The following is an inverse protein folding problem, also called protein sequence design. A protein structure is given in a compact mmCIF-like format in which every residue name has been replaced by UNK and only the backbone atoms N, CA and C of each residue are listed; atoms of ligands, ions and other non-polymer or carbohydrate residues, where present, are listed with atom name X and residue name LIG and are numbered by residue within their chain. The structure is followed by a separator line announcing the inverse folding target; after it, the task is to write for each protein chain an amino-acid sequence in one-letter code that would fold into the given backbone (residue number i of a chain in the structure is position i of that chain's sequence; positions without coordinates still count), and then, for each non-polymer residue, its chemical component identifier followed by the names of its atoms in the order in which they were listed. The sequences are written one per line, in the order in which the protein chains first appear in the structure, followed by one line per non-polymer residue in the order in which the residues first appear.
data_IF_979889672943
#
_entry.id   IF_979889672943
#
_cell.length_a   1.000
_cell.length_b   1.000
_cell.length_c   1.000
_cell.angle_alpha   90.00
_cell.angle_beta   90.00
_cell.angle_gamma   90.00
#
_symmetry.space_group_name_H-M   'P 1'
#
loop_
_entity.id
_entity.type
_entity.pdbx_description
1 polymer ?
#
# COMPACT_ATOMS: atom_id res chain seq x y z
N UNK A 1 -9.63 -3.31 -13.88
CA UNK A 1 -8.28 -4.58 -14.41
C UNK A 1 -7.60 -3.20 -13.56
N UNK A 2 -6.56 -3.88 -12.78
CA UNK A 2 -5.65 -3.13 -12.05
C UNK A 2 -4.92 -2.00 -12.16
N UNK A 3 -5.01 -1.31 -12.00
CA UNK A 3 -3.96 -0.21 -12.11
C UNK A 3 -2.17 -0.64 -12.22
N UNK A 4 -1.41 -0.23 -13.46
CA UNK A 4 -0.35 -0.31 -13.31
C UNK A 4 0.44 0.16 -11.68
N UNK A 5 0.32 1.24 -11.62
CA UNK A 5 0.46 1.79 -10.38
C UNK A 5 0.30 0.08 -8.85
N UNK A 6 -0.70 -0.33 -9.15
CA UNK A 6 -0.98 -1.75 -7.83
C UNK A 6 -0.63 -2.58 -8.90
N UNK A 7 -0.63 -2.78 -9.80
CA UNK A 7 0.13 -3.86 -9.98
C UNK A 7 2.45 -3.93 -9.55
N UNK A 8 2.63 -2.43 -10.01
CA UNK A 8 4.44 -2.39 -9.51
C UNK A 8 4.54 -2.25 -8.06
N UNK A 9 2.90 -1.74 -7.08
CA UNK A 9 3.50 -2.12 -5.86
C UNK A 9 2.98 -3.64 -5.25
N UNK A 10 2.54 -4.09 -6.10
CA UNK A 10 1.68 -5.51 -5.37
C UNK A 10 3.50 -6.71 -6.33
N UNK A 11 3.80 -6.27 -6.91
CA UNK A 11 5.05 -7.06 -7.72
C UNK A 11 6.79 -6.51 -6.32
N UNK A 12 6.38 -5.48 -6.14
CA UNK A 12 7.61 -4.97 -5.48
C UNK A 12 7.53 -5.43 -3.58
N UNK A 13 5.95 -5.69 -3.47
CA UNK A 13 5.92 -6.15 -2.30
C UNK A 13 6.00 -7.88 -1.46
N UNK A 14 5.61 -8.17 -3.93
CA UNK A 14 6.16 -10.05 -3.58
C UNK A 14 8.27 -10.37 -3.23
N UNK A 15 8.55 -9.30 -4.01
CA UNK A 15 9.77 -9.25 -4.06
C UNK A 15 10.23 -9.03 -2.48
N UNK A 16 9.79 -8.52 -1.28
CA UNK A 16 10.09 -8.04 -0.14
C UNK A 16 9.88 -8.90 0.35
N UNK A 17 8.95 -10.46 0.10
CA UNK A 17 8.19 -11.46 0.91
C UNK A 17 7.56 -11.39 1.54
N UNK A 18 6.72 -10.87 0.90
CA UNK A 18 4.99 -10.88 1.32
C UNK A 18 4.26 -11.93 -0.03
N UNK A 19 3.66 -12.65 0.65
CA UNK A 19 3.66 -14.51 0.01
C UNK A 19 2.06 -14.34 0.24
N UNK A 20 1.60 -13.61 1.13
CA UNK A 20 -0.37 -14.15 1.61
C UNK A 20 -0.95 -13.57 0.48
N UNK A 21 -1.69 -13.99 -0.85
CA UNK A 21 -1.97 -13.83 -1.95
C UNK A 21 -3.19 -13.03 -1.32
N UNK A 22 -4.37 -13.36 -0.07
CA UNK A 22 -5.55 -12.92 0.45
C UNK A 22 -5.08 -11.25 1.27
N UNK A 23 -3.77 -11.03 1.35
CA UNK A 23 -3.38 -9.66 1.90
C UNK A 23 -2.82 -8.97 0.34
N UNK A 24 -1.91 -9.57 -0.41
CA UNK A 24 -1.91 -9.12 -1.46
C UNK A 24 -3.29 -8.66 -2.10
N UNK A 25 -4.09 -9.24 -2.01
CA UNK A 25 -5.57 -9.08 -2.96
C UNK A 25 -6.13 -7.80 -2.14
N UNK A 26 -6.30 -8.28 -0.67
CA UNK A 26 -6.94 -7.16 0.18
C UNK A 26 -6.28 -5.47 -0.48
N UNK A 27 -5.08 -5.84 -0.80
CA UNK A 27 -4.26 -4.65 -0.76
C UNK A 27 -4.26 -3.92 -2.39
N UNK A 28 -4.66 -4.42 -3.32
CA UNK A 28 -5.11 -4.25 -4.76
C UNK A 28 -6.69 -3.70 -4.42
N UNK A 29 -7.72 -4.09 -3.99
CA UNK A 29 -8.75 -4.06 -3.66
C UNK A 29 -9.15 -2.37 -2.75
N UNK A 30 -8.26 -2.07 -1.91
CA UNK A 30 -8.59 -1.15 -1.10
C UNK A 30 -7.57 0.33 -1.90
N UNK A 31 -8.70 0.91 -2.09
CA UNK A 31 -8.35 2.30 -3.22
C UNK A 31 -7.46 3.48 -2.16
N UNK A 32 -6.03 2.78 -1.73
CA UNK A 32 -5.34 3.60 -0.92
C UNK A 32 -5.56 4.98 -0.96
N UNK A 33 -5.28 5.69 -2.95
CA UNK A 33 -5.42 7.27 -2.73
C UNK A 33 -6.33 7.48 -1.91
N UNK A 34 -7.21 7.02 -1.54
CA UNK A 34 -8.53 8.11 -0.75
C UNK A 34 -8.29 7.96 0.67
N UNK A 35 -7.15 7.50 1.01
CA UNK A 35 -6.80 7.68 2.45
C UNK A 35 -5.36 8.59 2.59
N UNK A 36 -5.10 9.57 1.92
CA UNK A 36 -4.53 10.24 1.64
C UNK A 36 -4.82 11.79 1.29
N UNK A 37 -3.82 13.02 1.46
CA UNK A 37 -4.45 14.21 0.91
C UNK A 37 -4.22 13.87 -0.81
N UNK A 38 -4.87 14.70 -1.98
CA UNK A 38 -5.07 14.88 -2.98
C UNK A 38 -3.73 15.36 -3.83
N UNK A 39 -2.69 15.97 -2.71
CA UNK A 39 -1.49 16.31 -3.28
C UNK A 39 -0.21 14.99 -3.44
N UNK A 40 -0.77 14.39 -2.55
CA UNK A 40 -0.02 12.73 -2.49
C UNK A 40 -0.76 11.66 -3.25
N UNK A 41 -2.01 12.02 -3.96
CA UNK A 41 -2.76 11.32 -5.09
C UNK A 41 -1.56 10.11 -5.89
N UNK A 42 -0.71 11.00 -6.34
CA UNK A 42 0.63 10.25 -7.12
C UNK A 42 1.75 9.48 -6.73
N UNK A 43 1.65 9.51 -5.23
CA UNK A 43 2.10 8.84 -4.25
C UNK A 43 1.95 7.82 -3.63
N UNK A 44 0.10 7.52 -3.65
CA UNK A 44 -0.62 6.62 -2.55
C UNK A 44 -0.17 5.43 -3.10
N UNK A 45 0.61 4.80 -4.16
CA UNK A 45 1.28 3.14 -4.63
C UNK A 45 1.87 3.09 -4.19
N UNK A 46 3.18 3.98 -4.20
CA UNK A 46 4.52 3.93 -3.18
C UNK A 46 4.80 3.19 -2.33
N UNK A 47 5.87 2.61 -2.53
CA UNK A 47 5.57 1.95 -1.05
C UNK A 47 6.58 2.53 0.02
N UNK A 48 5.89 3.92 0.51
CA UNK A 48 6.64 4.95 1.24
C UNK A 48 5.19 4.80 1.95
N UNK A 49 5.67 5.79 3.61
CA UNK A 49 4.74 6.37 4.46
C UNK A 49 4.39 7.63 3.74
N UNK A 50 3.00 7.68 4.08
CA UNK A 50 2.53 9.79 3.83
C UNK A 50 2.28 10.41 4.83
N UNK A 51 1.87 11.74 4.86
CA UNK A 51 1.45 12.09 6.10
C UNK A 51 0.12 12.36 5.71
N UNK A 52 -0.63 12.23 6.78
CA UNK A 52 -2.29 11.87 6.57
C UNK A 52 -3.21 13.31 7.48
N UNK A 53 -1.75 14.44 8.15
CA UNK A 53 -2.38 15.52 8.40
C UNK A 53 -2.48 15.24 10.51
N UNK A 54 -2.39 16.07 10.97
CA UNK A 54 -1.83 16.28 12.44
C UNK A 54 -0.86 16.06 12.98
N UNK A 55 0.49 15.66 12.46
CA UNK A 55 1.87 15.44 12.82
C UNK A 55 1.55 14.20 12.48
N UNK A 56 0.29 12.98 12.02
CA UNK A 56 0.30 11.75 11.77
C UNK A 56 0.53 11.20 10.25
N UNK A 57 1.13 9.97 9.93
CA UNK A 57 1.65 9.17 8.96
C UNK A 57 0.51 8.00 8.61
N UNK A 58 0.16 7.87 7.33
CA UNK A 58 -0.57 6.15 6.79
C UNK A 58 1.15 5.41 6.78
N UNK A 59 1.33 3.95 7.29
CA UNK A 59 2.35 3.44 7.48
C UNK A 59 2.69 3.17 5.89
N UNK A 60 3.59 2.47 5.90
CA UNK A 60 4.52 1.98 4.14
C UNK A 60 3.75 0.52 3.69
N UNK A 61 3.00 0.69 2.37
CA UNK A 61 2.57 -0.30 2.31
C UNK A 61 3.15 -1.91 2.51
N UNK A 62 4.50 -2.31 2.52
CA UNK A 62 5.19 -3.36 2.97
C UNK A 62 4.76 -3.55 4.35
N UNK A 63 4.71 -2.41 5.77
CA UNK A 63 4.47 -2.61 6.87
C UNK A 63 3.14 -3.27 7.26
N UNK A 64 2.10 -1.99 6.57
CA UNK A 64 0.67 -2.81 6.50
C UNK A 64 0.99 -4.36 5.95
N UNK A 65 1.44 -4.72 5.38
CA UNK A 65 1.01 -6.60 4.64
C UNK A 65 1.91 -7.13 5.79
N UNK A 66 2.98 -7.09 5.87
CA UNK A 66 4.10 -7.70 6.69
C UNK A 66 3.33 -8.13 8.52
N UNK A 67 2.70 -6.85 8.47
CA UNK A 67 2.10 -6.65 10.23
C UNK A 67 0.54 -7.69 9.95
N UNK A 68 0.01 -7.49 8.51
CA UNK A 68 -1.35 -8.43 8.63
C UNK A 68 -0.83 -9.45 8.54
N UNK A 69 0.15 -10.18 7.79
CA UNK A 69 0.62 -11.67 7.64
C UNK A 69 1.16 -12.23 8.73
N UNK A 70 1.07 -11.90 10.17
CA UNK A 70 1.40 -12.16 11.12
C UNK A 70 0.04 -11.92 12.32
N UNK A 71 -1.03 -12.39 11.76
CA UNK A 71 -2.52 -12.09 12.33
C UNK A 71 -3.24 -13.38 11.98
#
# INVERSE_FOLDING_TARGET
MVSKRVESLLNQLRTQGIIDERVLNAIAMVPREKFVDEAFEHKAWENTALPIGQGQTISQPYMVARMTELL
#
